data_IF_532039156870
#
_entry.id   IF_532039156870
#
_cell.length_a   1.000
_cell.length_b   1.000
_cell.length_c   1.000
_cell.angle_alpha   90.00
_cell.angle_beta   90.00
_cell.angle_gamma   90.00
#
_symmetry.space_group_name_H-M   'P 1'
#
loop_
_entity.id
_entity.type
_entity.pdbx_description
1 polymer ?
#
# COMPACT_ATOMS: atom_id res chain seq x y z
N UNK A 1 21.82 26.51 -29.90
CA UNK A 1 21.14 25.23 -29.75
C UNK A 1 20.92 24.60 -28.70
N UNK A 2 21.78 24.79 -27.41
CA UNK A 2 21.19 24.35 -25.84
C UNK A 2 20.85 25.30 -25.44
N UNK A 3 20.89 26.66 -25.73
CA UNK A 3 20.00 28.08 -24.85
C UNK A 3 18.45 27.73 -25.51
N UNK A 4 18.26 27.53 -26.99
CA UNK A 4 17.21 27.51 -27.33
C UNK A 4 16.46 25.80 -26.80
N UNK A 5 16.82 24.54 -26.75
CA UNK A 5 16.13 23.10 -25.95
C UNK A 5 15.54 24.09 -24.35
N UNK A 6 16.56 24.66 -23.52
CA UNK A 6 16.17 25.15 -22.60
C UNK A 6 15.10 26.41 -22.64
N UNK A 7 14.86 27.17 -23.30
CA UNK A 7 13.76 28.02 -23.48
C UNK A 7 12.61 27.00 -23.83
N UNK A 8 12.62 26.13 -24.71
CA UNK A 8 11.91 25.37 -25.11
C UNK A 8 11.11 24.52 -23.68
N UNK A 9 12.17 24.18 -23.38
CA UNK A 9 11.93 23.53 -21.97
C UNK A 9 10.64 24.35 -20.67
N UNK A 10 11.34 25.30 -20.72
CA UNK A 10 10.56 26.58 -19.48
C UNK A 10 9.05 26.99 -20.06
N UNK A 11 9.16 26.73 -21.79
CA UNK A 11 7.86 27.03 -22.17
C UNK A 11 6.57 25.05 -22.02
N UNK A 12 7.49 24.33 -21.78
CA UNK A 12 6.63 23.38 -21.63
C UNK A 12 6.19 22.91 -19.96
N UNK A 13 6.98 23.93 -19.09
CA UNK A 13 7.36 23.83 -17.62
C UNK A 13 5.96 24.98 -17.30
N UNK A 14 5.42 26.28 -18.14
CA UNK A 14 4.80 27.27 -18.13
C UNK A 14 3.51 26.68 -18.51
N UNK A 15 3.53 26.06 -19.46
CA UNK A 15 2.50 25.23 -20.04
C UNK A 15 1.85 24.31 -18.60
N UNK A 16 2.66 23.72 -18.59
CA UNK A 16 1.64 22.67 -17.21
C UNK A 16 1.72 23.32 -15.83
N UNK A 17 2.41 24.39 -15.67
CA UNK A 17 1.49 25.41 -14.67
C UNK A 17 0.42 25.80 -14.49
N UNK A 18 0.40 26.46 -15.40
CA UNK A 18 -0.87 27.06 -16.62
C UNK A 18 -2.79 25.60 -15.98
N UNK A 19 -2.20 24.33 -15.50
CA UNK A 19 -3.14 23.14 -15.71
C UNK A 19 -2.58 22.82 -14.54
N UNK A 20 -3.06 22.63 -13.65
CA UNK A 20 -3.19 21.38 -12.54
C UNK A 20 -3.16 20.60 -12.52
N UNK A 21 -4.76 20.26 -13.16
CA UNK A 21 -5.52 18.75 -13.83
C UNK A 21 -3.96 17.80 -14.42
N UNK A 22 -3.22 18.46 -14.46
CA UNK A 22 -2.43 17.65 -16.04
C UNK A 22 -2.24 17.05 -17.08
N UNK A 23 -1.88 17.23 -17.52
CA UNK A 23 -1.79 17.40 -19.54
C UNK A 23 -1.26 15.56 -19.79
N UNK A 24 -2.30 14.62 -20.85
CA UNK A 24 -1.63 13.78 -20.99
C UNK A 24 -0.43 14.23 -22.56
N UNK A 25 0.11 13.67 -22.82
CA UNK A 25 1.41 13.76 -23.90
C UNK A 25 0.59 14.52 -24.75
N UNK A 26 -0.31 14.02 -25.82
CA UNK A 26 -1.21 14.41 -27.30
C UNK A 26 -1.58 16.19 -26.48
N UNK A 27 -2.44 16.19 -25.79
CA UNK A 27 -2.61 17.30 -24.88
C UNK A 27 -1.71 18.65 -25.10
N UNK A 28 0.32 17.66 -24.33
CA UNK A 28 1.65 18.51 -24.11
C UNK A 28 1.26 19.26 -25.72
N UNK A 29 1.57 18.50 -26.41
CA UNK A 29 2.10 18.43 -28.65
C UNK A 29 0.88 19.27 -28.82
N UNK A 30 -0.24 19.57 -28.47
CA UNK A 30 -1.71 20.33 -29.24
C UNK A 30 -1.27 21.79 -28.70
N UNK A 31 -0.88 21.70 -27.75
CA UNK A 31 -1.44 23.38 -26.64
C UNK A 31 0.03 23.90 -26.97
N UNK A 32 1.47 23.64 -27.28
CA UNK A 32 3.05 24.04 -27.68
C UNK A 32 3.07 25.14 -28.64
N UNK A 33 3.39 26.00 -28.40
CA UNK A 33 3.15 27.06 -29.69
C UNK A 33 4.36 26.70 -30.70
N UNK A 34 5.26 25.95 -30.50
CA UNK A 34 6.32 25.05 -31.30
C UNK A 34 6.09 23.79 -31.88
N UNK A 35 6.49 23.53 -33.22
CA UNK A 35 6.24 21.97 -33.82
C UNK A 35 7.39 21.21 -33.05
N UNK A 36 6.83 20.04 -32.25
CA UNK A 36 8.62 18.64 -32.33
C UNK A 36 8.02 17.84 -32.53
N UNK A 37 8.85 16.84 -32.68
CA UNK A 37 8.39 15.32 -32.88
C UNK A 37 7.95 15.02 -31.81
N UNK A 38 6.88 13.93 -31.68
CA UNK A 38 6.38 12.93 -30.78
C UNK A 38 7.36 12.39 -29.86
N UNK A 39 8.55 11.68 -30.21
CA UNK A 39 9.87 11.36 -29.79
C UNK A 39 10.25 11.98 -29.36
N UNK A 40 10.90 13.06 -29.68
CA UNK A 40 11.64 14.42 -28.99
C UNK A 40 10.85 15.06 -27.52
N UNK A 41 9.54 15.01 -27.27
CA UNK A 41 8.55 15.53 -26.58
C UNK A 41 8.80 14.24 -25.27
N UNK A 42 8.58 13.34 -25.70
CA UNK A 42 8.42 12.01 -25.20
C UNK A 42 10.31 12.22 -23.95
N UNK A 43 10.65 11.65 -25.14
CA UNK A 43 12.22 12.30 -24.43
C UNK A 43 12.69 13.05 -23.69
N UNK A 44 11.82 14.75 -23.80
CA UNK A 44 12.16 15.81 -22.78
C UNK A 44 11.17 15.46 -21.80
N UNK A 45 10.04 15.19 -21.96
CA UNK A 45 9.27 14.92 -20.81
C UNK A 45 9.71 14.04 -19.71
N UNK A 46 10.28 13.29 -20.27
CA UNK A 46 11.41 11.81 -19.94
C UNK A 46 12.30 12.47 -18.39
N UNK A 47 13.53 13.43 -19.25
CA UNK A 47 14.43 14.05 -18.79
C UNK A 47 13.98 14.85 -17.69
N UNK A 48 13.13 15.90 -17.74
CA UNK A 48 12.48 16.83 -16.55
C UNK A 48 11.69 15.87 -15.79
N UNK A 49 11.12 15.03 -15.92
CA UNK A 49 11.02 14.33 -14.84
C UNK A 49 12.03 13.74 -14.15
N UNK A 50 12.89 13.01 -14.51
CA UNK A 50 14.33 12.97 -14.06
C UNK A 50 14.98 13.50 -13.29
N UNK A 51 14.75 14.92 -13.84
CA UNK A 51 15.44 16.39 -13.69
C UNK A 51 14.65 17.23 -11.92
N UNK A 52 13.25 16.22 -11.97
CA UNK A 52 12.67 17.12 -10.82
C UNK A 52 11.86 17.98 -11.29
N UNK A 53 11.67 18.91 -12.14
CA UNK A 53 10.68 19.43 -12.61
C UNK A 53 9.41 19.68 -12.86
N UNK A 54 9.27 18.32 -13.37
CA UNK A 54 7.36 17.88 -13.46
C UNK A 54 7.20 16.69 -12.59
N UNK A 55 6.00 16.64 -12.60
CA UNK A 55 5.43 15.00 -12.08
C UNK A 55 4.66 14.43 -13.04
N UNK A 56 4.94 13.03 -13.03
CA UNK A 56 4.01 12.10 -13.96
C UNK A 56 3.48 10.92 -12.99
N UNK A 57 1.77 10.67 -13.44
CA UNK A 57 0.67 10.04 -12.56
C UNK A 57 0.36 9.67 -13.79
N UNK A 58 0.02 8.11 -13.33
CA UNK A 58 -0.60 6.89 -14.15
C UNK A 58 0.43 6.29 -14.94
N UNK A 59 -0.24 4.86 -15.94
CA UNK A 59 0.37 4.16 -16.47
C UNK A 59 -0.12 4.04 -18.11
N UNK A 60 1.08 3.86 -18.98
CA UNK A 60 0.79 3.59 -20.06
C UNK A 60 -0.34 5.11 -20.71
N UNK A 61 -1.66 4.69 -21.60
CA UNK A 61 -2.65 5.82 -22.14
C UNK A 61 -3.18 6.93 -20.61
N UNK A 62 -2.93 6.08 -19.70
CA UNK A 62 -3.84 7.11 -18.47
C UNK A 62 -2.59 7.95 -17.96
N UNK A 63 -1.30 8.42 -18.37
CA UNK A 63 0.01 8.87 -18.49
C UNK A 63 -0.60 10.56 -18.37
N UNK A 64 -0.04 11.17 -17.00
CA UNK A 64 -0.54 12.43 -17.29
C UNK A 64 0.68 13.24 -16.31
N UNK A 65 1.04 14.41 -17.03
CA UNK A 65 2.37 15.19 -16.48
C UNK A 65 1.73 16.92 -15.75
N UNK A 66 2.19 16.84 -14.64
CA UNK A 66 1.67 17.76 -13.83
C UNK A 66 2.80 18.96 -13.53
N UNK A 67 2.23 19.86 -12.68
CA UNK A 67 3.38 20.72 -12.32
C UNK A 67 3.88 20.25 -11.21
N UNK A 68 5.02 20.74 -10.75
CA UNK A 68 5.73 20.66 -10.00
C UNK A 68 5.10 20.89 -8.28
N UNK A 69 4.68 22.02 -8.30
CA UNK A 69 3.76 22.95 -7.32
C UNK A 69 2.56 21.79 -6.77
N UNK A 70 2.04 20.69 -7.71
CA UNK A 70 0.72 19.90 -7.67
C UNK A 70 1.86 18.52 -6.77
N UNK A 71 2.26 19.06 -5.44
CA UNK A 71 3.03 18.09 -4.88
C UNK A 71 2.75 17.16 -4.86
N UNK A 72 3.92 16.68 -5.45
CA UNK A 72 4.06 15.00 -5.77
C UNK A 72 3.90 14.15 -3.92
N UNK A 73 2.33 13.61 -4.20
CA UNK A 73 2.37 11.94 -3.56
C UNK A 73 3.07 11.22 -4.65
N UNK A 74 4.33 11.11 -4.48
CA UNK A 74 5.07 10.19 -5.42
C UNK A 74 4.16 8.58 -5.01
N UNK A 75 3.76 8.13 -5.80
CA UNK A 75 2.87 7.15 -5.64
C UNK A 75 4.38 6.23 -6.72
N UNK A 76 5.35 5.87 -5.83
CA UNK A 76 6.47 5.07 -6.53
C UNK A 76 5.58 3.37 -6.24
N UNK A 77 5.29 2.96 -7.48
CA UNK A 77 4.84 1.31 -6.92
C UNK A 77 5.31 0.66 -5.71
N UNK A 78 4.56 0.82 -4.13
CA UNK A 78 5.06 -0.43 -3.66
C UNK A 78 3.52 -0.08 -2.81
N UNK A 79 2.41 -1.15 -3.05
CA UNK A 79 1.25 -1.05 -2.36
C UNK A 79 0.62 0.30 -1.03
N UNK A 80 0.48 1.10 -1.64
CA UNK A 80 0.25 1.84 -0.73
C UNK A 80 -1.39 1.38 -0.63
N UNK A 81 -1.75 0.63 -0.26
CA UNK A 81 -3.05 0.53 0.92
C UNK A 81 -2.21 2.05 1.58
N UNK A 82 -2.66 3.04 1.11
CA UNK A 82 -2.84 4.13 2.23
C UNK A 82 -3.32 3.84 3.70
N UNK A 83 -2.52 3.65 3.90
CA UNK A 83 -2.66 3.50 5.90
C UNK A 83 -3.62 4.48 6.05
N UNK A 84 -4.82 4.72 6.14
CA UNK A 84 -5.66 4.59 6.68
C UNK A 84 -5.43 4.33 8.37
N UNK A 85 -5.67 5.97 9.21
CA UNK A 85 -5.36 5.49 10.21
C UNK A 85 -6.00 4.47 11.13
N UNK A 86 -5.76 3.17 10.59
CA UNK A 86 -6.51 1.67 10.71
C UNK A 86 -5.83 1.50 12.22
N UNK A 87 -4.99 2.03 13.03
CA UNK A 87 -4.38 1.97 13.92
C UNK A 87 -4.46 3.23 14.47
N UNK A 88 -5.38 3.02 16.14
CA UNK A 88 -5.10 4.07 17.39
C UNK A 88 -4.26 5.03 17.32
N UNK A 89 -4.04 6.37 17.61
CA UNK A 89 -3.18 7.27 17.75
C UNK A 89 -1.77 6.15 18.94
N UNK A 90 -2.20 5.51 19.64
CA UNK A 90 -1.43 4.87 20.99
C UNK A 90 -1.05 3.69 20.48
N UNK A 91 -1.64 2.89 19.19
CA UNK A 91 -0.55 1.97 18.78
C UNK A 91 0.36 2.61 17.32
N UNK A 92 -0.28 3.95 16.90
CA UNK A 92 0.81 4.83 16.04
C UNK A 92 2.32 4.92 16.51
N UNK A 93 2.04 5.60 17.77
CA UNK A 93 3.32 5.45 18.55
C UNK A 93 4.14 4.38 18.93
N UNK A 94 3.63 3.18 19.19
CA UNK A 94 4.39 1.87 19.26
C UNK A 94 4.83 1.41 17.91
N UNK A 95 3.72 1.76 16.77
CA UNK A 95 4.33 1.60 15.47
C UNK A 95 6.01 2.15 14.85
N UNK A 96 6.40 3.49 15.62
CA UNK A 96 7.11 4.95 15.34
C UNK A 96 8.25 4.03 15.90
N UNK A 97 7.98 3.92 17.44
CA UNK A 97 9.02 2.60 17.87
C UNK A 97 9.94 1.55 17.78
N UNK A 98 8.67 0.71 16.84
CA UNK A 98 9.15 -0.32 16.08
C UNK A 98 10.24 -0.09 14.53
N UNK A 99 10.46 0.89 14.22
CA UNK A 99 10.69 1.55 12.86
C UNK A 99 11.71 2.23 13.41
N UNK A 100 12.21 2.43 14.27
CA UNK A 100 13.61 2.73 14.81
C UNK A 100 14.62 2.01 14.58
N UNK A 101 15.80 2.07 14.42
CA UNK A 101 17.00 1.15 14.11
C UNK A 101 17.36 0.59 15.41
N UNK A 102 17.61 -1.26 15.40
CA UNK A 102 18.48 -0.97 16.60
C UNK A 102 19.28 -0.59 17.51
N UNK A 103 20.03 0.36 16.89
CA UNK A 103 21.31 1.44 17.52
C UNK A 103 20.78 2.80 18.21
N UNK A 104 19.58 2.86 17.41
CA UNK A 104 18.54 3.95 18.04
C UNK A 104 18.22 3.80 19.28
N UNK A 105 17.93 2.48 19.58
CA UNK A 105 16.83 2.36 20.97
C UNK A 105 17.75 2.26 22.09
N UNK A 106 17.37 2.91 23.44
CA UNK A 106 17.51 2.92 24.39
C UNK A 106 17.87 1.09 25.26
N UNK A 107 19.10 1.47 25.52
CA UNK A 107 19.34 -0.25 25.98
C UNK A 107 18.98 -0.51 27.38
N UNK A 108 18.21 -1.86 26.83
CA UNK A 108 17.97 -2.13 28.45
C UNK A 108 18.19 -3.28 28.41
N UNK A 109 18.52 -3.38 29.62
CA UNK A 109 19.10 -4.99 30.05
C UNK A 109 18.57 -5.82 30.63
N UNK A 110 19.11 -7.26 31.07
CA UNK A 110 18.06 -8.39 31.00
C UNK A 110 17.36 -7.89 32.78
N UNK A 111 16.16 -8.36 33.48
CA UNK A 111 15.86 -8.26 34.31
C UNK A 111 15.68 -9.54 35.30
N UNK A 112 16.97 -9.59 35.87
CA UNK A 112 17.62 -10.74 36.72
C UNK A 112 16.65 -11.13 37.82
N UNK A 113 16.57 -10.38 38.58
CA UNK A 113 15.50 -10.68 39.75
C UNK A 113 13.81 -11.28 39.15
N UNK A 114 13.54 -11.31 38.16
CA UNK A 114 12.33 -11.96 37.94
C UNK A 114 12.98 -12.80 37.37
N UNK A 115 13.71 -13.52 36.55
CA UNK A 115 14.26 -14.88 36.54
C UNK A 115 14.95 -15.73 37.44
N UNK A 116 14.96 -14.79 38.37
CA UNK A 116 15.63 -15.42 39.89
C UNK A 116 14.37 -15.86 40.74
N UNK A 117 13.32 -15.27 40.66
CA UNK A 117 11.66 -15.12 41.36
C UNK A 117 10.85 -15.80 41.17
N UNK A 118 11.37 -16.74 39.63
CA UNK A 118 9.82 -17.53 38.38
C UNK A 118 10.24 -18.78 39.32
N UNK A 119 8.80 -18.83 39.51
CA UNK A 119 8.50 -20.77 39.32
C UNK A 119 7.78 -20.96 38.40
N UNK A 120 8.02 -21.67 37.58
CA UNK A 120 7.25 -22.27 36.78
C UNK A 120 5.97 -23.25 37.30
N UNK A 121 5.14 -22.57 36.36
CA UNK A 121 3.51 -23.14 36.67
C UNK A 121 3.32 -22.52 38.06
N UNK A 122 4.21 -22.17 38.83
CA UNK A 122 3.52 -21.10 40.14
C UNK A 122 3.26 -19.61 39.73
N UNK A 123 4.46 -19.04 39.89
CA UNK A 123 4.45 -17.80 38.87
C UNK A 123 3.79 -17.46 37.63
N UNK A 124 3.48 -16.43 37.44
CA UNK A 124 2.57 -15.67 35.81
C UNK A 124 4.08 -14.48 35.70
N UNK A 125 4.11 -14.65 34.42
CA UNK A 125 5.06 -13.99 33.39
C UNK A 125 4.17 -12.41 33.20
N UNK A 126 3.32 -12.38 32.92
CA UNK A 126 1.61 -11.72 32.39
C UNK A 126 1.00 -11.37 33.77
N UNK A 127 1.00 -9.79 34.00
CA UNK A 127 0.13 -9.55 34.83
C UNK A 127 -1.74 -9.88 34.74
N UNK A 128 -2.30 -10.05 35.58
CA UNK A 128 -3.80 -10.89 36.09
C UNK A 128 -4.67 -9.43 34.67
N UNK A 129 -4.22 -8.70 34.76
CA UNK A 129 -5.52 -7.52 34.25
C UNK A 129 -5.18 -8.00 32.29
N UNK A 130 -3.94 -8.19 31.55
CA UNK A 130 -3.56 -8.30 30.70
C UNK A 130 -3.87 -10.08 30.18
N UNK A 131 -3.77 -10.68 30.79
CA UNK A 131 -4.20 -12.07 30.48
C UNK A 131 -5.55 -12.41 30.31
N UNK A 132 -6.71 -11.36 31.25
CA UNK A 132 -7.83 -11.53 31.08
C UNK A 132 -8.33 -11.03 29.85
N UNK A 133 -7.62 -9.67 29.57
CA UNK A 133 -7.76 -9.10 28.49
C UNK A 133 -7.13 -10.11 26.37
N UNK A 134 -6.14 -10.60 27.08
CA UNK A 134 -5.40 -11.74 26.17
C UNK A 134 -6.61 -12.90 25.87
N UNK A 135 -6.94 -13.30 26.86
CA UNK A 135 -7.90 -14.32 26.75
C UNK A 135 -9.34 -13.94 26.36
N UNK A 136 -9.99 -12.96 26.57
CA UNK A 136 -10.94 -12.72 25.86
C UNK A 136 -10.68 -12.43 24.36
N UNK A 137 -9.71 -12.05 23.68
CA UNK A 137 -9.67 -11.43 22.54
C UNK A 137 -9.01 -13.13 21.54
N UNK A 138 -8.02 -13.48 22.62
CA UNK A 138 -7.83 -15.21 22.42
C UNK A 138 -9.14 -16.05 22.27
N UNK A 139 -10.56 -15.91 22.88
CA UNK A 139 -11.26 -16.71 22.31
C UNK A 139 -12.33 -16.15 21.43
N UNK A 140 -11.97 -16.92 19.98
CA UNK A 140 -12.07 -16.87 18.79
C UNK A 140 -13.78 -17.43 18.78
N UNK A 141 -13.87 -18.45 19.19
CA UNK A 141 -15.32 -19.03 19.64
C UNK A 141 -15.79 -19.31 21.10
N UNK A 142 -17.07 -19.09 21.05
CA UNK A 142 -17.63 -18.80 22.36
C UNK A 142 -19.08 -20.09 22.31
N UNK A 143 -19.09 -20.53 21.06
CA UNK A 143 -20.17 -21.50 20.99
C UNK A 143 -19.67 -23.13 21.15
N UNK A 144 -20.23 -23.76 21.46
CA UNK A 144 -20.12 -25.47 21.79
C UNK A 144 -20.78 -25.64 20.13
N UNK A 145 -20.41 -25.08 19.04
CA UNK A 145 -20.03 -26.09 17.96
C UNK A 145 -19.71 -27.40 17.95
N UNK A 146 -20.71 -28.43 17.38
CA UNK A 146 -20.32 -29.54 17.42
C UNK A 146 -18.59 -29.30 16.18
N UNK A 147 -17.73 -30.19 16.83
CA UNK A 147 -16.38 -29.73 15.67
C UNK A 147 -16.23 -30.17 14.01
N UNK A 148 -17.78 -30.67 13.63
CA UNK A 148 -17.43 -31.09 12.38
C UNK A 148 -18.24 -29.57 11.47
N UNK A 149 -18.60 -28.78 12.53
CA UNK A 149 -19.31 -27.49 11.72
C UNK A 149 -18.31 -26.62 11.37
N UNK A 150 -17.26 -26.59 12.55
CA UNK A 150 -16.22 -25.44 13.01
C UNK A 150 -15.54 -25.96 11.63
N UNK A 151 -15.01 -27.18 11.62
CA UNK A 151 -14.27 -27.65 10.63
C UNK A 151 -14.57 -27.31 8.96
N UNK A 152 -15.83 -27.47 9.04
CA UNK A 152 -16.81 -26.84 7.44
C UNK A 152 -16.19 -25.74 7.08
N UNK A 153 -16.54 -24.78 8.61
CA UNK A 153 -16.40 -23.45 8.38
C UNK A 153 -14.71 -22.41 7.76
N UNK A 154 -13.87 -23.63 8.58
CA UNK A 154 -12.53 -23.53 8.50
C UNK A 154 -12.49 -23.39 6.61
N UNK A 155 -12.70 -25.03 6.34
CA UNK A 155 -12.45 -25.44 5.21
C UNK A 155 -12.90 -24.90 3.76
N UNK A 156 -13.86 -24.30 4.06
CA UNK A 156 -15.11 -23.08 3.17
C UNK A 156 -14.45 -22.12 2.84
N UNK A 157 -13.77 -21.28 4.29
CA UNK A 157 -12.87 -20.29 3.67
C UNK A 157 -11.57 -20.05 3.37
N UNK A 158 -11.11 -21.85 3.67
CA UNK A 158 -9.88 -21.70 3.40
C UNK A 158 -9.84 -22.09 1.62
N UNK A 159 -11.10 -22.99 1.08
CA UNK A 159 -11.26 -23.19 -0.56
C UNK A 159 -11.28 -21.85 -0.99
N UNK A 160 -12.35 -21.10 -0.69
CA UNK A 160 -12.68 -19.35 -1.34
C UNK A 160 -11.17 -19.14 -1.43
N UNK A 161 -10.16 -19.04 -0.50
CA UNK A 161 -8.96 -18.13 -0.73
C UNK A 161 -8.60 -18.60 -1.99
N UNK A 162 -8.54 -20.18 -1.60
CA UNK A 162 -7.13 -20.83 -2.98
C UNK A 162 -7.74 -20.49 -4.13
N UNK A 163 -9.12 -20.72 -4.15
CA UNK A 163 -9.54 -21.15 -5.67
C UNK A 163 -9.86 -19.31 -6.25
N UNK A 164 -9.77 -18.55 -5.45
CA UNK A 164 -9.10 -17.20 -5.75
C UNK A 164 -7.89 -16.88 -5.86
N UNK A 165 -7.58 -16.90 -5.08
CA UNK A 165 -5.01 -16.86 -5.48
C UNK A 165 -4.95 -17.59 -6.86
N UNK A 166 -5.31 -19.24 -6.94
CA UNK A 166 -5.36 -19.67 -8.28
C UNK A 166 -5.99 -19.41 -9.45
N UNK A 167 -7.15 -18.40 -9.43
CA UNK A 167 -8.07 -18.08 -10.72
C UNK A 167 -6.85 -16.62 -11.23
N UNK A 168 -6.44 -15.77 -10.22
CA UNK A 168 -5.71 -14.77 -10.02
C UNK A 168 -4.28 -15.15 -10.71
N UNK A 169 -3.47 -16.32 -10.57
CA UNK A 169 -2.28 -16.69 -10.94
C UNK A 169 -2.51 -17.47 -11.88
N UNK A 170 -3.81 -17.65 -12.51
CA UNK A 170 -4.04 -18.69 -13.92
C UNK A 170 -4.30 -17.05 -14.95
N UNK A 171 -4.23 -15.60 -14.45
CA UNK A 171 -5.13 -14.62 -15.01
C UNK A 171 -6.41 -14.61 -15.18
N UNK A 172 -7.47 -15.10 -14.47
CA UNK A 172 -8.82 -14.86 -14.36
C UNK A 172 -9.34 -13.29 -14.07
N UNK A 173 -10.52 -13.17 -14.37
CA UNK A 173 -10.79 -11.79 -14.07
C UNK A 173 -12.45 -12.52 -12.76
N UNK A 174 -11.88 -13.72 -12.02
CA UNK A 174 -13.00 -13.50 -11.25
C UNK A 174 -12.72 -12.78 -9.80
N UNK A 175 -14.02 -12.27 -9.35
CA UNK A 175 -13.72 -11.21 -7.83
C UNK A 175 -13.66 -12.30 -6.75
N UNK A 176 -13.17 -12.03 -5.59
CA UNK A 176 -13.62 -13.19 -4.18
C UNK A 176 -15.15 -13.35 -3.81
N UNK A 177 -15.50 -12.31 -4.63
CA UNK A 177 -17.08 -12.71 -4.22
C UNK A 177 -18.16 -13.47 -5.21
N UNK A 178 -17.55 -13.65 -6.56
CA UNK A 178 -17.81 -14.85 -7.64
C UNK A 178 -17.05 -15.99 -7.19
N UNK A 179 -15.90 -16.21 -6.52
CA UNK A 179 -15.37 -17.83 -5.48
C UNK A 179 -16.39 -18.00 -4.82
N UNK A 180 -16.41 -16.98 -4.11
CA UNK A 180 -17.45 -17.43 -2.67
C UNK A 180 -18.76 -17.87 -3.20
N UNK A 181 -19.46 -16.88 -3.88
CA UNK A 181 -20.76 -17.30 -4.82
C UNK A 181 -20.32 -19.07 -5.64
N UNK A 182 -19.90 -19.22 -6.15
CA UNK A 182 -19.57 -20.35 -6.32
C UNK A 182 -19.29 -21.25 -5.87
N UNK A 183 -18.67 -21.36 -4.99
CA UNK A 183 -18.43 -22.51 -3.56
C UNK A 183 -19.70 -22.61 -2.77
N UNK A 184 -19.83 -21.38 -1.95
CA UNK A 184 -21.56 -21.69 -1.62
C UNK A 184 -22.71 -22.19 -2.09
N UNK A 185 -23.10 -21.46 -3.61
CA UNK A 185 -24.73 -21.51 -3.82
C UNK A 185 -24.19 -22.68 -5.74
N UNK A 186 -22.87 -22.80 -5.89
CA UNK A 186 -22.98 -23.49 -6.36
C UNK A 186 -22.56 -22.97 -8.32
N UNK A 187 -22.98 -21.99 -8.04
CA UNK A 187 -23.60 -20.63 -9.27
C UNK A 187 -21.99 -20.52 -9.87
N UNK A 188 -22.28 -20.88 -11.22
CA UNK A 188 -20.60 -20.13 -12.14
C UNK A 188 -21.06 -18.99 -12.64
N UNK A 189 -20.34 -18.06 -12.61
CA UNK A 189 -20.75 -16.76 -13.74
C UNK A 189 -20.13 -17.08 -14.69
#
# INVERSE_FOLDING_TARGET
MTQEIEQQNEEIINLLGTHPEGLSRGQVSENLNFSINDKTLQRRLTALVEDGRIAKKGERKATRYHPLEASIETSKGHLKDKISDIFSPKSQKKLKFLDTPLHARDKVSYNREFLDSYVPNESQYIPKKIREVLFKEGKRFDEQLAAGTYARQICQRLLIDLSYNSSRLEGNTYSRLDTQKLVEEGISA
#
